data_IF_961162824204
#
_entry.id   IF_961162824204
#
_cell.length_a   1.000
_cell.length_b   1.000
_cell.length_c   1.000
_cell.angle_alpha   90.00
_cell.angle_beta   90.00
_cell.angle_gamma   90.00
#
_symmetry.space_group_name_H-M   'P 1'
#
loop_
_entity.id
_entity.type
_entity.pdbx_description
1 polymer ?
#
# COMPACT_ATOMS: atom_id res chain seq x y z
N UNK A 1 -22.12 14.52 17.44
CA UNK A 1 -20.91 14.56 18.13
C UNK A 1 -19.88 14.93 17.23
N UNK A 2 -18.45 16.26 17.41
CA UNK A 2 -17.65 16.04 16.89
C UNK A 2 -16.48 15.30 17.33
N UNK A 3 -16.20 14.23 16.85
CA UNK A 3 -15.05 13.07 17.24
C UNK A 3 -14.13 13.99 17.20
N UNK A 4 -13.91 15.00 17.94
CA UNK A 4 -11.95 15.27 18.34
C UNK A 4 -11.82 14.43 19.24
N UNK A 5 -10.94 14.05 18.69
CA UNK A 5 -10.04 12.73 19.38
C UNK A 5 -9.50 13.56 20.28
N UNK A 6 -9.77 13.96 21.99
CA UNK A 6 -9.21 14.44 22.43
C UNK A 6 -8.58 13.75 23.93
N UNK A 7 -9.36 12.40 23.67
CA UNK A 7 -9.18 11.43 24.70
C UNK A 7 -8.29 10.48 24.08
N UNK A 8 -7.38 9.36 24.70
CA UNK A 8 -6.43 8.65 24.71
C UNK A 8 -6.90 7.51 24.16
N UNK A 9 -8.26 7.15 24.70
CA UNK A 9 -8.82 5.79 24.11
C UNK A 9 -9.31 6.02 23.04
N UNK A 10 -10.06 7.23 22.48
CA UNK A 10 -10.23 7.48 20.90
C UNK A 10 -9.20 7.28 19.94
N UNK A 11 -7.65 7.83 20.66
CA UNK A 11 -6.80 7.74 19.89
C UNK A 11 -6.33 6.52 19.61
N UNK A 12 -5.80 5.37 20.11
CA UNK A 12 -5.81 4.36 20.55
C UNK A 12 -6.75 3.75 19.55
N UNK A 13 -8.03 3.75 19.71
CA UNK A 13 -8.89 3.18 18.68
C UNK A 13 -8.56 3.73 17.38
N UNK A 14 -8.64 4.32 17.06
CA UNK A 14 -8.12 5.08 15.52
C UNK A 14 -7.33 4.37 14.85
N UNK A 15 -6.07 4.25 15.82
CA UNK A 15 -4.78 3.69 15.52
C UNK A 15 -4.84 2.04 15.09
N UNK A 16 -5.57 1.30 15.79
CA UNK A 16 -5.94 0.17 16.02
C UNK A 16 -7.02 0.12 14.44
N UNK A 17 -7.77 0.85 14.66
CA UNK A 17 -8.73 0.79 12.98
C UNK A 17 -8.25 0.71 11.63
N UNK A 18 -7.06 1.73 12.08
CA UNK A 18 -5.84 2.21 10.78
C UNK A 18 -5.46 0.83 10.72
N UNK A 19 -4.93 0.57 11.23
CA UNK A 19 -3.64 -1.08 11.24
C UNK A 19 -4.63 -2.29 10.47
N UNK A 20 -5.97 -1.89 10.89
CA UNK A 20 -6.74 -3.27 9.50
C UNK A 20 -7.12 -2.87 8.72
N UNK A 21 -7.31 -1.40 8.54
CA UNK A 21 -7.31 -0.92 7.08
C UNK A 21 -6.43 -0.80 6.21
N UNK A 22 -5.59 -0.48 6.88
CA UNK A 22 -3.63 -0.37 6.03
C UNK A 22 -3.01 -1.90 5.57
N UNK A 23 -3.69 -2.94 6.49
CA UNK A 23 -3.38 -3.86 6.08
C UNK A 23 -4.13 -5.19 5.57
N UNK A 24 -4.94 -4.21 5.09
CA UNK A 24 -6.30 -5.07 4.17
C UNK A 24 -6.34 -4.67 2.84
N UNK A 25 -6.03 -3.42 2.60
CA UNK A 25 -6.04 -3.08 0.97
C UNK A 25 -4.84 -3.59 -0.12
N UNK A 26 -3.45 -3.76 0.79
CA UNK A 26 -2.51 -4.33 -0.26
C UNK A 26 -3.05 -5.79 -0.17
N UNK A 27 -3.71 -6.43 0.12
CA UNK A 27 -4.07 -7.67 -0.09
C UNK A 27 -5.07 -7.89 -1.10
N UNK A 28 -6.17 -6.95 -1.18
CA UNK A 28 -6.76 -6.58 -2.13
C UNK A 28 -6.15 -6.12 -3.59
N UNK A 29 -5.17 -5.69 -4.19
CA UNK A 29 -4.55 -5.03 -5.64
C UNK A 29 -3.90 -6.13 -5.18
N UNK A 30 -3.07 -7.17 -4.32
CA UNK A 30 -2.67 -8.02 -4.68
C UNK A 30 -3.38 -9.05 -5.58
N UNK A 31 -4.84 -9.58 -5.22
CA UNK A 31 -5.60 -10.62 -5.55
C UNK A 31 -6.28 -9.85 -6.76
N UNK A 32 -6.41 -8.41 -7.00
CA UNK A 32 -6.68 -8.53 -8.37
C UNK A 32 -5.69 -8.39 -9.31
N UNK A 33 -4.16 -8.47 -9.12
CA UNK A 33 -2.94 -8.70 -9.86
C UNK A 33 -2.93 -10.36 -10.12
N UNK A 34 -2.80 -10.93 -9.00
CA UNK A 34 -3.28 -12.72 -9.35
C UNK A 34 -4.52 -13.39 -10.43
N UNK A 35 -5.35 -12.47 -10.15
CA UNK A 35 -7.01 -12.76 -10.99
C UNK A 35 -6.41 -11.93 -12.43
N UNK A 36 -5.40 -11.09 -12.64
CA UNK A 36 -5.33 -10.98 -13.98
C UNK A 36 -5.91 -9.29 -14.66
N UNK A 37 -6.45 -8.95 -13.49
CA UNK A 37 -6.70 -7.08 -13.74
C UNK A 37 -5.57 -6.66 -13.82
N UNK A 38 -5.09 -5.63 -14.56
CA UNK A 38 -4.22 -4.70 -14.50
C UNK A 38 -3.78 -3.77 -14.28
N UNK A 39 -2.35 -4.04 -13.71
CA UNK A 39 -1.99 -2.93 -12.10
C UNK A 39 -2.18 -1.59 -12.58
N UNK A 40 -2.03 -0.98 -13.84
CA UNK A 40 -2.68 0.52 -14.20
C UNK A 40 -4.26 0.37 -13.80
N UNK A 41 -5.18 -0.19 -14.77
CA UNK A 41 -6.23 -0.18 -14.24
C UNK A 41 -6.57 -0.50 -13.02
N UNK A 42 -5.89 -0.97 -11.96
CA UNK A 42 -6.43 -1.60 -10.62
C UNK A 42 -5.87 -0.05 -9.88
N UNK A 43 -4.97 0.49 -10.04
CA UNK A 43 -4.28 1.80 -9.11
C UNK A 43 -4.62 3.09 -9.75
N UNK A 44 -5.44 3.07 -10.67
CA UNK A 44 -6.50 4.12 -11.31
C UNK A 44 -7.82 4.06 -10.37
N UNK A 45 -8.44 3.15 -10.21
CA UNK A 45 -9.64 2.89 -9.45
C UNK A 45 -9.54 3.13 -7.90
N UNK A 46 -8.02 2.75 -7.05
CA UNK A 46 -7.68 2.93 -5.98
C UNK A 46 -7.10 4.50 -5.95
N UNK A 47 -7.22 4.90 -6.57
CA UNK A 47 -6.16 6.31 -6.14
C UNK A 47 -7.63 7.45 -6.17
N UNK A 48 -8.70 7.11 -7.48
CA UNK A 48 -9.66 8.17 -7.47
C UNK A 48 -10.40 7.84 -5.99
N UNK A 49 -10.88 6.85 -5.05
CA UNK A 49 -11.33 6.59 -4.26
C UNK A 49 -10.85 6.75 -2.60
N UNK A 50 -9.51 6.53 -3.12
CA UNK A 50 -8.25 7.16 -2.04
C UNK A 50 -7.73 8.51 -1.37
N UNK A 51 -8.60 9.48 -2.78
CA UNK A 51 -8.88 10.71 -2.97
C UNK A 51 -9.87 11.14 -2.33
N UNK A 52 -11.04 10.40 -2.95
CA UNK A 52 -12.58 10.48 -1.96
C UNK A 52 -12.50 10.77 -0.81
N UNK A 53 -11.65 9.58 -0.18
CA UNK A 53 -11.96 9.27 1.43
C UNK A 53 -11.68 10.28 1.87
N UNK A 54 -9.86 10.98 1.83
CA UNK A 54 -9.13 12.15 2.04
C UNK A 54 -10.59 13.61 1.74
N UNK A 55 -11.52 13.61 0.70
CA UNK A 55 -11.84 14.56 0.38
C UNK A 55 -13.27 14.67 2.03
N UNK A 56 -13.58 13.43 1.54
CA UNK A 56 -14.58 12.96 3.01
C UNK A 56 -14.65 12.93 3.96
N UNK A 57 -12.94 12.77 4.36
CA UNK A 57 -12.68 13.42 5.78
C UNK A 57 -12.39 14.55 5.85
N UNK A 58 -11.31 15.41 4.82
CA UNK A 58 -11.63 16.77 4.81
C UNK A 58 -13.06 17.47 5.36
N UNK A 59 -13.78 17.16 3.74
CA UNK A 59 -15.26 18.52 4.97
C UNK A 59 -15.88 17.71 5.74
N UNK A 60 -16.09 16.47 6.31
CA UNK A 60 -16.55 16.40 7.04
C UNK A 60 -16.16 16.92 8.81
N UNK A 61 -14.79 16.42 8.98
CA UNK A 61 -14.46 16.49 9.89
C UNK A 61 -13.43 17.59 10.14
N UNK A 62 -12.77 18.03 8.60
CA UNK A 62 -12.59 19.92 8.56
C UNK A 62 -12.79 20.93 9.34
N UNK A 63 -14.52 20.71 9.09
CA UNK A 63 -15.21 21.81 10.04
C UNK A 63 -15.34 22.22 11.15
N UNK A 64 -14.73 21.03 11.83
CA UNK A 64 -14.60 21.04 13.31
C UNK A 64 -13.97 22.61 14.10
N UNK A 65 -13.22 23.20 13.02
CA UNK A 65 -12.12 24.13 13.66
C UNK A 65 -13.17 25.65 13.65
N UNK A 66 -14.71 25.25 13.09
CA UNK A 66 -15.25 26.64 12.99
C UNK A 66 -16.39 27.15 14.73
N UNK A 67 -16.15 25.65 15.60
CA UNK A 67 -16.09 25.89 16.81
C UNK A 67 -14.89 26.24 17.45
N UNK A 68 -13.92 26.13 17.21
CA UNK A 68 -12.97 26.62 18.18
C UNK A 68 -12.56 28.11 18.02
N UNK A 69 -12.35 28.85 18.93
CA UNK A 69 -11.79 30.16 18.46
C UNK A 69 -10.28 30.30 18.12
N UNK A 70 -9.88 30.57 16.94
CA UNK A 70 -8.41 30.85 16.40
C UNK A 70 -8.41 29.51 15.83
N UNK A 71 -8.66 28.64 15.34
CA UNK A 71 -8.56 27.87 14.34
C UNK A 71 -9.14 27.76 13.34
N UNK A 72 -8.71 28.05 11.93
CA UNK A 72 -9.75 28.19 10.86
C UNK A 72 -9.97 26.62 10.49
N UNK A 73 -11.39 26.99 9.87
CA UNK A 73 -11.57 25.60 9.44
C UNK A 73 -10.92 25.37 8.06
N UNK A 74 -11.25 24.09 7.40
CA UNK A 74 -10.98 23.55 6.12
C UNK A 74 -11.32 24.49 4.72
N UNK A 75 -12.31 25.01 5.21
CA UNK A 75 -12.86 25.86 3.81
C UNK A 75 -11.90 27.46 3.56
N UNK A 76 -11.82 27.75 5.13
CA UNK A 76 -11.12 28.74 5.23
C UNK A 76 -9.66 28.78 4.91
N UNK A 77 -9.03 27.78 5.40
CA UNK A 77 -7.48 27.44 4.86
C UNK A 77 -7.53 27.11 3.64
N UNK A 78 -8.37 26.82 2.81
CA UNK A 78 -8.75 26.46 0.88
C UNK A 78 -8.47 28.12 0.41
N UNK A 79 -8.70 29.24 0.92
CA UNK A 79 -9.49 30.29 0.74
C UNK A 79 -7.61 30.93 0.89
N UNK A 80 -7.03 30.79 2.17
CA UNK A 80 -5.79 31.66 2.87
C UNK A 80 -4.92 30.48 2.53
N UNK A 81 -4.56 30.32 1.12
CA UNK A 81 -3.66 29.13 0.66
C UNK A 81 -1.98 29.70 0.97
N UNK A 82 -2.19 30.87 0.09
CA UNK A 82 -0.99 31.68 0.31
C UNK A 82 -0.19 32.21 1.85
N UNK A 83 -0.93 31.96 2.20
CA UNK A 83 -0.35 32.50 3.83
C UNK A 83 0.13 31.20 4.37
N UNK A 84 -0.26 29.78 4.01
CA UNK A 84 0.17 28.55 4.64
C UNK A 84 1.02 27.51 3.82
N UNK A 85 1.40 28.58 2.40
CA UNK A 85 2.31 27.58 1.13
C UNK A 85 3.32 26.93 1.97
N UNK A 86 4.34 27.23 2.62
CA UNK A 86 5.31 26.03 2.50
C UNK A 86 4.65 25.17 3.70
N UNK A 87 3.92 25.10 4.48
CA UNK A 87 3.34 23.71 5.29
C UNK A 87 2.22 23.04 3.58
N UNK A 88 1.53 23.38 3.09
CA UNK A 88 1.10 22.99 1.59
C UNK A 88 2.04 22.39 0.87
N UNK A 89 3.56 22.73 0.83
CA UNK A 89 4.36 22.07 0.22
C UNK A 89 5.03 20.70 0.77
N UNK A 90 4.91 21.27 2.68
CA UNK A 90 5.28 19.68 2.96
C UNK A 90 4.37 18.38 2.78
N UNK A 91 3.05 19.11 3.08
CA UNK A 91 2.32 18.15 2.84
C UNK A 91 2.26 17.07 1.04
N UNK A 92 2.04 18.41 0.74
CA UNK A 92 2.39 18.03 -0.38
C UNK A 92 3.31 16.47 -0.75
N UNK A 93 4.55 17.30 -0.74
CA UNK A 93 5.84 16.25 -0.99
C UNK A 93 5.52 15.16 -0.10
N UNK A 94 5.05 14.92 1.30
CA UNK A 94 4.76 13.74 1.74
C UNK A 94 3.85 13.18 1.24
N UNK A 95 2.84 13.21 0.24
CA UNK A 95 1.79 12.90 -0.60
C UNK A 95 2.32 12.35 -2.03
N UNK A 96 3.21 12.76 -2.61
CA UNK A 96 3.59 12.61 -3.70
C UNK A 96 4.71 11.16 -3.26
N UNK A 97 5.69 11.14 -2.09
CA UNK A 97 7.01 10.34 -2.19
C UNK A 97 5.85 9.71 -1.55
N UNK A 98 4.59 9.29 -1.03
CA UNK A 98 4.07 7.88 -0.48
C UNK A 98 3.61 7.89 -1.65
N UNK A 99 2.81 8.31 -2.86
CA UNK A 99 2.38 7.83 -3.85
C UNK A 99 3.61 7.53 -4.99
N UNK A 100 4.73 7.42 -4.90
CA UNK A 100 6.01 6.73 -5.31
C UNK A 100 6.13 5.17 -4.65
N UNK A 101 5.87 5.31 -3.14
CA UNK A 101 5.76 3.98 -2.41
C UNK A 101 4.96 3.10 -2.91
N UNK A 102 3.73 3.68 -2.75
CA UNK A 102 2.40 2.73 -3.31
C UNK A 102 2.54 2.19 -4.97
N UNK A 103 3.70 2.83 -5.69
CA UNK A 103 3.75 2.31 -6.70
C UNK A 103 4.83 1.43 -6.86
N UNK A 104 6.03 2.12 -6.44
CA UNK A 104 6.70 0.63 -5.87
C UNK A 104 6.16 -0.66 -4.87
N UNK A 105 5.53 -0.20 -4.38
CA UNK A 105 4.86 -1.34 -3.82
C UNK A 105 4.22 -2.77 -4.90
N UNK A 106 3.16 -1.70 -5.23
CA UNK A 106 2.21 -2.42 -6.07
C UNK A 106 3.23 -3.93 -7.29
N UNK A 107 4.39 -3.71 -7.87
CA UNK A 107 5.02 -3.75 -8.23
C UNK A 107 6.36 -4.91 -7.93
N UNK A 108 6.66 -4.56 -6.29
CA UNK A 108 7.15 -5.16 -5.34
C UNK A 108 6.29 -6.72 -4.99
N UNK A 109 5.23 -6.66 -4.76
CA UNK A 109 4.49 -7.20 -4.51
C UNK A 109 4.20 -8.92 -5.22
N UNK A 110 4.02 -8.19 -6.79
CA UNK A 110 4.09 -9.71 -7.82
C UNK A 110 5.60 -10.09 -7.82
N UNK A 111 6.51 -9.31 -7.43
CA UNK A 111 8.10 -9.99 -7.46
C UNK A 111 8.44 -10.78 -6.01
N UNK A 112 8.51 -9.95 -5.06
CA UNK A 112 9.03 -10.36 -3.87
C UNK A 112 8.03 -10.87 -3.05
N UNK A 113 6.77 -10.57 -3.39
CA UNK A 113 5.34 -11.15 -2.27
C UNK A 113 5.00 -10.10 -1.96
N UNK A 114 3.85 -10.11 -0.92
CA UNK A 114 2.95 -9.44 -0.40
C UNK A 114 3.24 -9.17 1.29
N UNK A 115 3.97 -10.47 1.56
CA UNK A 115 4.40 -10.72 3.48
C UNK A 115 5.91 -9.70 3.27
N UNK A 116 6.89 -10.17 2.64
CA UNK A 116 8.05 -9.88 2.50
C UNK A 116 8.33 -8.17 1.83
N UNK A 117 7.20 -7.76 1.08
CA UNK A 117 7.76 -6.14 0.57
C UNK A 117 7.00 -5.49 1.53
N UNK A 118 5.76 -5.95 2.22
CA UNK A 118 5.25 -5.35 3.53
C UNK A 118 6.07 -4.95 4.96
N UNK A 119 6.71 -6.43 4.95
CA UNK A 119 7.87 -6.34 6.11
C UNK A 119 8.79 -5.09 5.70
N UNK A 120 9.56 -5.28 4.80
CA UNK A 120 10.43 -4.41 4.72
C UNK A 120 10.48 -2.80 4.56
N UNK A 121 8.94 -2.48 3.57
CA UNK A 121 8.07 -0.99 3.79
C UNK A 121 7.87 -0.70 4.91
N UNK A 122 7.43 -1.49 6.43
CA UNK A 122 7.08 -1.61 7.50
C UNK A 122 8.22 -1.49 8.40
N UNK A 123 9.29 -1.75 7.81
CA UNK A 123 10.58 -1.76 8.90
C UNK A 123 11.22 -0.44 8.89
N UNK A 124 11.51 -0.18 7.62
CA UNK A 124 11.93 1.10 7.02
C UNK A 124 11.47 2.43 7.75
N UNK A 125 9.93 2.46 7.34
CA UNK A 125 9.04 3.24 8.20
C UNK A 125 9.11 3.47 9.78
N UNK A 126 8.91 2.29 10.21
CA UNK A 126 9.29 2.25 11.94
C UNK A 126 10.80 2.48 12.20
N UNK A 127 11.79 2.27 11.64
CA UNK A 127 12.86 2.74 12.30
C UNK A 127 13.20 4.25 11.53
N UNK A 128 12.81 4.72 10.40
CA UNK A 128 13.50 5.83 10.30
C UNK A 128 12.34 6.92 10.62
N UNK A 129 10.87 6.72 10.33
CA UNK A 129 10.03 7.73 10.69
C UNK A 129 9.73 7.58 11.84
N UNK A 130 9.46 6.46 12.92
CA UNK A 130 9.32 6.76 14.44
C UNK A 130 10.57 7.86 14.84
N UNK A 131 11.85 7.69 14.38
CA UNK A 131 13.19 7.90 14.62
C UNK A 131 12.61 9.63 14.71
N UNK A 132 12.32 9.98 13.64
CA UNK A 132 12.53 11.43 12.90
C UNK A 132 10.89 12.03 13.08
N UNK A 133 9.56 11.51 13.71
CA UNK A 133 8.85 12.06 14.00
C UNK A 133 9.09 12.01 16.07
N UNK A 134 10.14 10.92 16.38
CA UNK A 134 10.06 11.51 18.00
C UNK A 134 10.49 12.66 18.04
N UNK A 135 11.52 12.96 17.35
CA UNK A 135 12.78 14.39 17.37
C UNK A 135 11.47 15.75 17.04
N UNK A 136 10.63 15.42 15.87
CA UNK A 136 9.70 16.38 15.69
C UNK A 136 8.67 16.77 16.64
N UNK A 137 8.32 15.71 17.32
CA UNK A 137 7.09 16.10 18.14
C UNK A 137 7.80 16.47 19.61
N UNK A 138 8.88 16.85 19.97
CA UNK A 138 9.88 17.54 20.93
C UNK A 138 10.03 16.29 22.19
N UNK A 139 9.67 15.31 21.92
CA UNK A 139 9.84 13.94 22.48
C UNK A 139 8.91 13.71 23.70
N UNK A 140 7.50 13.79 23.48
CA UNK A 140 6.36 13.98 23.75
C UNK A 140 6.15 12.02 24.51
N UNK A 141 6.60 10.89 23.56
CA UNK A 141 6.84 9.55 23.96
C UNK A 141 7.60 9.61 24.56
N UNK A 142 7.39 8.36 25.55
CA UNK A 142 8.55 8.22 26.45
C UNK A 142 9.81 7.19 25.89
N UNK A 143 10.88 7.50 24.96
CA UNK A 143 12.14 6.96 24.72
C UNK A 143 12.11 5.03 25.76
N UNK A 144 12.00 5.26 26.82
CA UNK A 144 12.43 4.04 27.52
C UNK A 144 11.30 3.03 26.71
N UNK A 145 9.92 2.88 26.44
CA UNK A 145 9.39 2.46 25.72
C UNK A 145 9.14 2.39 24.71
N UNK A 146 9.12 3.19 23.62
CA UNK A 146 9.17 3.68 22.10
C UNK A 146 10.11 2.73 21.68
N UNK A 147 10.92 3.05 21.83
CA UNK A 147 12.41 2.53 21.06
C UNK A 147 12.42 1.04 21.35
N UNK A 148 12.74 0.50 22.81
CA UNK A 148 12.39 -1.32 22.67
C UNK A 148 11.09 -1.46 22.14
N UNK A 149 10.35 -0.78 21.91
CA UNK A 149 8.91 -1.31 21.31
C UNK A 149 9.33 -1.32 19.68
N UNK A 150 10.00 -0.35 19.28
CA UNK A 150 11.14 -0.34 17.50
C UNK A 150 11.83 -2.27 17.69
N UNK A 151 12.67 -2.27 18.38
CA UNK A 151 13.50 -3.45 18.48
C UNK A 151 12.82 -4.66 18.27
N UNK A 152 12.19 -4.45 19.29
CA UNK A 152 11.07 -5.80 19.36
C UNK A 152 10.08 -5.83 18.27
N UNK A 153 9.69 -4.89 17.62
CA UNK A 153 9.05 -4.89 16.32
C UNK A 153 10.01 -5.30 14.93
N UNK A 154 11.64 -5.10 15.28
CA UNK A 154 12.22 -5.26 13.75
C UNK A 154 12.44 -6.60 14.57
N UNK A 155 13.07 -7.26 15.82
CA UNK A 155 13.03 -9.01 16.08
C UNK A 155 12.38 -9.55 14.84
N UNK A 156 11.09 -9.34 15.37
CA UNK A 156 9.64 -9.90 15.24
C UNK A 156 9.95 -9.91 13.72
N UNK A 157 10.11 -8.96 12.99
CA UNK A 157 9.83 -8.74 11.21
C UNK A 157 11.07 -9.63 10.62
N UNK A 158 12.18 -10.00 11.29
CA UNK A 158 13.37 -10.37 11.18
C UNK A 158 13.31 -11.88 11.07
N UNK A 159 12.61 -12.19 12.17
CA UNK A 159 12.32 -13.57 12.27
C UNK A 159 11.59 -14.30 11.12
N UNK A 160 10.14 -13.37 10.98
CA UNK A 160 9.34 -13.82 9.60
C UNK A 160 10.11 -13.18 8.54
N UNK A 161 10.83 -12.57 7.88
CA UNK A 161 11.77 -12.58 6.91
C UNK A 161 12.29 -14.03 6.94
N UNK A 162 12.94 -14.40 7.98
CA UNK A 162 13.68 -15.20 7.79
C UNK A 162 13.04 -16.91 6.82
N UNK A 163 11.60 -16.83 7.80
CA UNK A 163 10.86 -17.83 7.11
C UNK A 163 10.54 -18.01 6.10
N UNK A 164 10.15 -16.69 5.96
CA UNK A 164 9.49 -16.25 4.13
C UNK A 164 10.95 -17.02 3.41
N UNK A 165 12.11 -16.53 3.57
CA UNK A 165 13.46 -17.05 2.80
C UNK A 165 13.41 -18.45 2.30
N UNK A 166 12.89 -19.48 3.61
CA UNK A 166 12.69 -20.70 3.50
C UNK A 166 11.78 -21.21 2.58
N UNK A 167 10.48 -20.72 3.07
CA UNK A 167 9.34 -20.91 1.70
C UNK A 167 9.32 -21.24 0.49
N UNK A 168 10.44 -19.48 0.59
CA UNK A 168 10.57 -19.50 -1.13
C UNK A 168 11.63 -20.20 -1.78
N UNK A 169 11.92 -21.43 -0.80
CA UNK A 169 13.43 -21.91 -1.49
C UNK A 169 12.24 -23.69 -1.72
N UNK A 170 11.68 -23.43 -0.80
CA UNK A 170 10.90 -24.72 -0.75
C UNK A 170 9.93 -24.67 -1.92
N UNK A 171 9.28 -23.74 -2.54
CA UNK A 171 8.63 -23.02 -3.95
C UNK A 171 9.86 -23.38 -5.50
N UNK A 172 10.92 -23.38 -5.19
CA UNK A 172 11.79 -23.19 -6.04
C UNK A 172 11.67 -24.91 -6.08
N UNK A 173 11.72 -25.41 -5.16
CA UNK A 173 12.29 -27.08 -5.23
C UNK A 173 10.93 -27.76 -5.72
N UNK A 174 9.85 -27.31 -5.31
CA UNK A 174 8.47 -27.99 -5.86
C UNK A 174 8.57 -27.63 -7.50
N UNK A 175 8.77 -26.47 -7.83
CA UNK A 175 8.77 -26.45 -9.39
C UNK A 175 9.55 -27.10 -10.28
N UNK A 176 11.31 -27.23 -9.62
CA UNK A 176 12.03 -28.17 -10.22
C UNK A 176 11.79 -29.42 -10.59
N UNK A 177 11.42 -29.79 -9.35
CA UNK A 177 10.95 -31.55 -9.12
C UNK A 177 9.82 -31.85 -10.12
N UNK A 178 8.72 -30.91 -10.52
CA UNK A 178 7.68 -30.75 -11.30
C UNK A 178 8.51 -31.12 -12.58
N UNK A 179 9.08 -30.07 -13.14
CA UNK A 179 9.88 -29.96 -14.52
C UNK A 179 10.78 -31.20 -14.70
N UNK A 180 11.36 -31.84 -13.83
CA UNK A 180 11.93 -32.62 -14.02
C UNK A 180 11.24 -34.34 -14.10
N UNK A 181 10.42 -33.87 -13.16
CA UNK A 181 8.90 -35.31 -14.02
C UNK A 181 8.56 -35.52 -15.06
N UNK A 182 8.46 -33.95 -15.51
CA UNK A 182 7.92 -33.68 -17.13
C UNK A 182 9.04 -34.20 -17.70
N UNK A 183 10.32 -34.10 -17.53
CA UNK A 183 11.35 -34.37 -18.77
C UNK A 183 11.92 -35.60 -18.49
N UNK A 184 11.79 -36.37 -17.24
CA UNK A 184 11.81 -38.19 -17.37
C UNK A 184 10.38 -38.83 -17.82
N UNK A 185 9.35 -38.05 -17.83
CA UNK A 185 7.66 -38.58 -18.56
C UNK A 185 8.24 -38.38 -19.93
N UNK A 186 8.59 -37.46 -20.60
CA UNK A 186 8.77 -37.36 -22.01
C UNK A 186 10.31 -38.48 -22.51
N UNK A 187 11.45 -39.17 -21.53
CA UNK A 187 12.14 -39.88 -22.25
C UNK A 187 11.63 -41.06 -21.89
N UNK A 188 10.31 -41.18 -21.63
CA UNK A 188 9.77 -42.78 -21.48
C UNK A 188 8.58 -42.88 -22.40
N UNK A 189 8.46 -41.79 -23.56
CA UNK A 189 7.53 -41.75 -24.31
C UNK A 189 7.77 -40.71 -25.04
N UNK A 190 8.59 -41.64 -26.39
CA UNK A 190 8.31 -41.12 -28.02
C UNK A 190 7.00 -40.48 -28.45
N UNK A 191 6.91 -39.25 -28.05
CA UNK A 191 5.45 -38.83 -28.78
C UNK A 191 5.91 -37.28 -28.43
N UNK A 192 7.01 -36.34 -28.97
CA UNK A 192 7.07 -35.01 -28.74
C UNK A 192 4.97 -33.97 -28.94
N UNK A 193 4.76 -33.67 -27.70
CA UNK A 193 4.14 -32.57 -28.11
C UNK A 193 4.85 -31.25 -27.05
N UNK A 194 5.47 -30.48 -27.63
CA UNK A 194 5.70 -28.96 -27.48
C UNK A 194 4.70 -28.56 -26.14
N UNK A 195 5.28 -27.93 -25.63
CA UNK A 195 5.03 -27.17 -24.71
C UNK A 195 4.08 -26.07 -25.14
N UNK A 196 2.33 -26.34 -24.63
CA UNK A 196 1.00 -25.23 -25.12
C UNK A 196 1.75 -24.25 -25.44
N UNK A 197 1.87 -23.28 -26.32
CA UNK A 197 1.87 -21.87 -26.82
C UNK A 197 0.60 -21.06 -25.40
N UNK A 198 1.01 -19.75 -25.03
CA UNK A 198 0.32 -19.41 -24.26
C UNK A 198 -1.31 -19.23 -25.55
N UNK A 199 -2.01 -19.78 -24.67
CA UNK A 199 -3.62 -19.14 -25.64
C UNK A 199 -3.77 -18.17 -25.49
N UNK A 200 -4.15 -16.64 -26.68
CA UNK A 200 -4.22 -15.92 -27.00
C UNK A 200 -6.05 -15.86 -26.02
N UNK A 201 -6.54 -15.04 -25.74
CA UNK A 201 -7.46 -14.84 -24.50
C UNK A 201 -9.13 -14.83 -25.71
N UNK A 202 -10.02 -16.37 -25.94
CA UNK A 202 -10.94 -16.55 -26.75
C UNK A 202 -12.12 -15.47 -25.82
N UNK A 203 -12.83 -14.68 -26.60
CA UNK A 203 -13.65 -14.20 -25.87
C UNK A 203 -14.69 -15.09 -25.22
N UNK A 204 -15.36 -14.09 -24.43
CA UNK A 204 -16.61 -14.61 -23.60
C UNK A 204 -17.23 -15.69 -23.50
N UNK A 205 -16.94 -16.99 -22.89
CA UNK A 205 -18.02 -17.70 -22.57
C UNK A 205 -17.77 -18.64 -20.82
N UNK A 206 -18.34 -18.42 -19.81
CA UNK A 206 -18.31 -19.04 -18.74
C UNK A 206 -18.77 -20.33 -19.03
N UNK A 207 -17.86 -21.57 -19.42
CA UNK A 207 -18.36 -22.97 -19.71
C UNK A 207 -17.69 -23.28 -17.92
N UNK A 208 -18.78 -23.76 -17.64
CA UNK A 208 -19.16 -24.94 -16.41
C UNK A 208 -18.13 -25.88 -15.98
N UNK A 209 -16.66 -25.50 -15.63
CA UNK A 209 -15.93 -26.40 -15.23
C UNK A 209 -16.39 -26.48 -13.54
N UNK A 210 -16.36 -27.86 -13.13
CA UNK A 210 -16.63 -28.24 -11.78
C UNK A 210 -15.54 -27.57 -10.90
N UNK A 211 -16.00 -27.33 -9.49
CA UNK A 211 -15.43 -26.91 -8.59
C UNK A 211 -14.11 -28.33 -7.98
N UNK A 212 -14.24 -28.99 -8.29
CA UNK A 212 -13.57 -30.05 -7.45
C UNK A 212 -12.04 -29.87 -8.28
N UNK A 213 -11.89 -29.58 -9.85
CA UNK A 213 -10.81 -29.52 -9.81
C UNK A 213 -9.24 -28.28 -9.39
N UNK A 214 -9.78 -27.34 -8.54
CA UNK A 214 -8.82 -26.58 -8.29
C UNK A 214 -7.53 -27.02 -7.51
N UNK A 215 -5.96 -26.97 -8.14
CA UNK A 215 -4.71 -27.18 -7.62
C UNK A 215 -4.71 -27.04 -6.01
N UNK A 216 -4.33 -27.97 -5.16
CA UNK A 216 -4.41 -27.71 -4.00
C UNK A 216 -3.74 -26.16 -3.67
N UNK A 217 -3.85 -25.33 -3.03
CA UNK A 217 -2.68 -24.40 -1.93
C UNK A 217 -1.44 -24.94 -2.12
N UNK A 218 -0.14 -24.26 -2.70
CA UNK A 218 1.76 -24.68 -1.81
C UNK A 218 1.78 -26.15 -3.36
N UNK A 219 1.26 -26.54 -3.93
CA UNK A 219 1.19 -27.34 -4.79
C UNK A 219 1.82 -26.40 -6.08
N UNK A 220 3.18 -27.30 -6.99
CA UNK A 220 3.57 -26.86 -8.23
C UNK A 220 2.41 -26.40 -9.13
N UNK A 221 1.64 -27.10 -9.30
CA UNK A 221 0.17 -26.57 -10.19
C UNK A 221 -0.27 -25.78 -10.05
N UNK A 222 -0.30 -25.52 -8.32
CA UNK A 222 -1.56 -24.13 -8.10
C UNK A 222 -0.05 -22.93 -7.95
N UNK A 223 1.06 -23.33 -8.12
CA UNK A 223 2.01 -22.03 -8.65
C UNK A 223 1.81 -21.65 -9.79
N UNK A 224 1.92 -22.67 -10.70
CA UNK A 224 1.91 -22.44 -12.22
C UNK A 224 0.22 -21.95 -12.93
N UNK A 225 -0.75 -22.53 -12.22
CA UNK A 225 -2.12 -22.14 -12.73
C UNK A 225 -2.05 -20.31 -12.18
N UNK A 226 -1.50 -20.06 -10.81
CA UNK A 226 -1.79 -19.01 -10.83
C UNK A 226 -0.92 -18.02 -11.51
N UNK A 227 0.33 -18.22 -12.14
CA UNK A 227 1.23 -17.80 -12.78
C UNK A 227 0.58 -17.24 -14.52
N UNK A 228 -0.17 -18.65 -14.61
CA UNK A 228 -1.24 -18.08 -16.15
C UNK A 228 -2.23 -17.24 -15.87
N UNK A 229 -3.06 -16.46 -15.05
CA UNK A 229 -3.88 -15.79 -14.45
C UNK A 229 -3.30 -14.62 -14.03
N UNK A 230 -2.29 -14.28 -13.45
CA UNK A 230 -1.84 -13.22 -12.91
C UNK A 230 -1.41 -12.11 -14.00
N UNK A 231 -1.43 -10.75 -13.90
CA UNK A 231 -1.26 -9.83 -14.98
C UNK A 231 0.08 -9.65 -15.11
N UNK A 232 0.94 -9.51 -14.13
CA UNK A 232 2.27 -9.45 -14.12
C UNK A 232 3.09 -10.50 -13.84
N UNK A 233 3.61 -11.19 -14.80
CA UNK A 233 4.60 -12.19 -15.23
C UNK A 233 6.03 -12.39 -14.48
N UNK A 234 6.29 -13.18 -13.35
CA UNK A 234 7.20 -13.22 -12.36
C UNK A 234 7.99 -14.47 -12.87
N UNK A 235 7.60 -16.05 -13.61
CA UNK A 235 8.86 -16.83 -13.85
C UNK A 235 9.49 -15.68 -14.28
N UNK A 236 11.03 -16.50 -14.52
CA UNK A 236 12.09 -15.94 -14.94
C UNK A 236 12.49 -14.84 -14.45
N UNK A 237 12.07 -13.89 -13.97
CA UNK A 237 12.50 -12.57 -13.54
C UNK A 237 13.22 -12.45 -12.11
N UNK A 238 14.14 -11.77 -12.20
CA UNK A 238 15.37 -12.00 -10.89
C UNK A 238 14.92 -11.61 -9.69
N UNK A 239 14.78 -12.11 -8.27
CA UNK A 239 14.60 -11.62 -6.89
C UNK A 239 14.89 -10.74 -6.59
N UNK A 240 16.39 -10.35 -7.61
CA UNK A 240 16.88 -8.90 -6.83
C UNK A 240 15.91 -7.58 -7.55
N UNK A 241 15.13 -7.82 -8.13
CA UNK A 241 14.46 -6.66 -8.70
C UNK A 241 13.22 -6.79 -8.06
N UNK A 242 12.38 -7.58 -7.23
CA UNK A 242 11.71 -7.22 -6.63
C UNK A 242 11.83 -6.55 -4.75
N UNK A 243 13.41 -7.30 -4.64
CA UNK A 243 13.79 -6.83 -3.43
C UNK A 243 14.06 -5.45 -3.79
N UNK A 244 14.69 -5.17 -4.66
CA UNK A 244 14.98 -3.69 -5.01
C UNK A 244 13.72 -2.68 -4.91
N UNK A 245 12.79 -2.76 -5.44
CA UNK A 245 11.43 -2.38 -5.57
C UNK A 245 10.86 -2.31 -4.25
N UNK A 246 10.76 -3.62 -3.37
CA UNK A 246 10.35 -3.13 -2.18
C UNK A 246 11.36 -2.16 -0.93
N UNK A 247 12.77 -2.43 -1.37
CA UNK A 247 13.58 -1.25 -0.42
C UNK A 247 13.31 -0.08 -1.29
N UNK A 248 12.93 0.46 -2.08
CA UNK A 248 12.57 1.77 -3.22
C UNK A 248 11.32 2.27 -2.27
N UNK A 249 10.35 1.45 -2.16
CA UNK A 249 8.95 1.77 -1.66
C UNK A 249 9.05 1.83 -0.16
N UNK A 250 10.06 1.13 0.49
CA UNK A 250 9.99 1.43 1.93
C UNK A 250 10.81 2.68 2.42
N UNK A 251 11.66 3.17 1.37
CA UNK A 251 12.35 4.34 1.74
C UNK A 251 11.80 5.60 0.94
N UNK A 252 10.90 5.65 0.40
CA UNK A 252 9.90 6.82 0.00
C UNK A 252 8.74 7.07 1.18
N UNK A 253 8.39 5.27 1.36
CA UNK A 253 6.78 5.51 3.04
C UNK A 253 7.75 5.87 3.92
N UNK A 254 8.72 5.76 3.78
CA UNK A 254 9.68 6.25 5.29
C UNK A 254 9.21 7.83 6.21
N UNK A 255 9.14 8.58 4.82
CA UNK A 255 9.14 9.90 5.12
C UNK A 255 7.30 10.51 5.38
N UNK A 256 6.93 10.02 4.69
CA UNK A 256 4.93 10.83 4.53
C UNK A 256 4.91 11.23 5.90
N UNK A 257 5.17 10.46 7.28
CA UNK A 257 4.46 10.77 8.47
C UNK A 257 4.59 11.91 8.81
N UNK A 258 6.47 11.72 9.04
CA UNK A 258 7.13 13.02 8.84
C UNK A 258 6.67 14.26 8.14
N UNK A 259 6.16 14.12 6.70
CA UNK A 259 6.18 15.41 6.42
C UNK A 259 4.53 15.51 6.64
N UNK A 260 3.92 15.20 6.92
CA UNK A 260 2.21 15.54 7.76
C UNK A 260 2.71 16.26 8.74
N UNK A 261 3.65 15.60 9.78
CA UNK A 261 3.92 16.28 11.12
C UNK A 261 3.85 17.54 11.13
N UNK A 262 5.17 17.66 9.90
CA UNK A 262 5.63 19.28 9.61
C UNK A 262 5.41 19.73 9.29
N UNK A 263 4.28 19.29 8.44
CA UNK A 263 3.11 20.47 7.79
C UNK A 263 2.33 21.10 8.74
N UNK A 264 2.04 20.01 9.74
CA UNK A 264 0.70 20.58 10.51
C UNK A 264 1.73 21.78 11.68
N UNK A 265 2.37 21.05 12.11
CA UNK A 265 2.95 21.68 13.39
C UNK A 265 4.10 22.65 13.20
N UNK A 266 4.62 22.84 12.23
CA UNK A 266 5.42 24.27 11.67
C UNK A 266 6.64 23.78 12.69
N UNK A 267 7.47 23.21 12.99
CA UNK A 267 8.53 22.06 13.86
C UNK A 267 9.91 23.12 13.08
N UNK A 268 10.12 24.12 11.83
CA UNK A 268 10.88 24.22 10.97
C UNK A 268 10.50 26.24 11.00
N UNK A 269 10.04 26.68 11.70
CA UNK A 269 9.25 27.84 11.77
C UNK A 269 9.29 28.68 10.09
N UNK A 270 8.41 27.88 9.13
CA UNK A 270 8.43 28.32 7.80
C UNK A 270 7.39 29.60 7.70
N UNK A 271 6.19 29.08 8.54
CA UNK A 271 5.18 30.46 8.27
C UNK A 271 6.03 31.39 9.05
N UNK A 272 4.94 32.45 8.39
CA UNK A 272 5.20 34.07 8.91
C UNK A 272 4.39 34.16 10.28
N UNK A 273 4.90 34.73 11.77
CA UNK A 273 4.00 35.02 12.88
C UNK A 273 3.04 35.57 12.82
N UNK A 274 1.72 35.07 13.71
CA UNK A 274 0.20 34.86 13.17
C UNK A 274 -0.68 34.17 12.42
N UNK A 275 0.33 33.57 11.25
CA UNK A 275 -0.42 32.85 10.69
C UNK A 275 -0.44 31.86 11.35
N UNK A 276 -2.01 31.14 11.28
CA UNK A 276 -2.72 29.71 11.96
C UNK A 276 -2.18 28.56 11.27
N UNK A 277 -1.62 27.68 11.66
CA UNK A 277 -1.09 26.17 11.44
C UNK A 277 -1.85 25.70 10.89
N UNK A 278 -1.07 24.74 9.49
CA UNK A 278 -2.52 24.09 8.54
C UNK A 278 -3.15 23.06 9.42
N UNK A 279 -4.54 22.88 9.58
CA UNK A 279 -5.19 21.64 10.03
C UNK A 279 -5.00 20.33 9.34
N UNK A 280 -4.86 19.45 10.10
CA UNK A 280 -4.61 17.99 10.04
C UNK A 280 -5.44 17.64 8.47
N UNK A 281 -6.45 17.73 8.79
CA UNK A 281 -7.59 17.74 7.40
C UNK A 281 -7.15 18.47 6.14
N UNK A 282 -7.16 19.47 6.69
CA UNK A 282 -6.43 20.07 4.97
C UNK A 282 -4.80 19.94 4.45
N UNK A 283 -4.30 19.57 5.27
CA UNK A 283 -3.06 18.99 5.29
C UNK A 283 -3.09 17.71 4.75
N UNK A 284 -3.78 16.96 4.78
CA UNK A 284 -4.48 14.94 4.64
C UNK A 284 -5.01 15.57 2.89
N UNK A 285 -5.60 16.19 2.91
CA UNK A 285 -6.43 16.63 1.62
C UNK A 285 -5.22 17.09 0.80
N UNK A 286 -4.57 17.82 1.28
CA UNK A 286 -3.21 18.30 -0.19
C UNK A 286 -2.46 17.12 -0.20
N UNK A 287 -1.99 16.15 0.46
CA UNK A 287 -1.00 15.21 0.77
C UNK A 287 -1.65 14.00 -0.90
N UNK A 288 -3.06 13.59 -0.09
CA UNK A 288 -3.62 13.20 -1.15
C UNK A 288 -3.96 13.42 -2.57
N UNK A 289 -4.21 14.64 -2.67
CA UNK A 289 -4.36 15.23 -3.80
C UNK A 289 -2.91 15.10 -4.41
N UNK A 290 -1.50 15.61 -4.05
CA UNK A 290 -0.41 15.27 -4.42
C UNK A 290 -0.29 13.49 -5.10
N UNK A 291 -0.59 13.08 -3.85
CA UNK A 291 -0.07 11.31 -4.38
C UNK A 291 -1.25 10.96 -5.42
N UNK A 292 -2.55 11.26 -5.23
CA UNK A 292 -3.78 11.16 -6.40
C UNK A 292 -2.89 11.62 -8.02
N UNK A 293 -2.51 13.24 -7.79
CA UNK A 293 -1.80 13.34 -9.16
C UNK A 293 -1.04 12.79 -9.73
N UNK A 294 -0.04 12.17 -9.17
CA UNK A 294 1.37 11.67 -9.30
C UNK A 294 1.25 10.24 -9.49
N UNK A 295 0.21 9.44 -8.83
CA UNK A 295 0.13 8.01 -9.21
C UNK A 295 -0.90 8.05 -10.21
N UNK A 296 -1.81 8.56 -10.21
CA UNK A 296 -2.91 9.02 -11.72
C UNK A 296 -2.25 9.00 -12.87
N UNK A 297 -1.43 10.17 -13.15
CA UNK A 297 -0.27 10.66 -14.32
C UNK A 297 0.29 9.65 -14.72
N UNK A 298 1.22 9.26 -13.52
CA UNK A 298 2.04 8.20 -14.17
C UNK A 298 1.15 6.53 -14.22
N UNK A 299 -0.12 6.56 -14.40
CA UNK A 299 -0.44 5.03 -14.55
C UNK A 299 -1.20 5.38 -16.11
N UNK A 300 -1.72 6.46 -15.87
CA UNK A 300 -2.16 7.17 -17.27
C UNK A 300 -1.35 6.57 -18.24
N UNK A 301 0.23 6.79 -18.03
CA UNK A 301 1.16 6.58 -19.15
C UNK A 301 1.51 5.32 -19.30
N UNK A 302 1.55 4.53 -18.22
CA UNK A 302 1.79 3.15 -17.85
C UNK A 302 0.64 2.27 -18.87
N UNK A 303 -0.48 3.08 -19.31
CA UNK A 303 -1.53 2.33 -19.67
C UNK A 303 -0.26 2.09 -21.24
N UNK A 304 0.07 2.97 -21.68
CA UNK A 304 0.90 3.32 -23.01
C UNK A 304 1.75 2.74 -23.28
N UNK A 305 2.37 2.97 -22.26
CA UNK A 305 4.13 1.86 -21.88
C UNK A 305 3.87 1.69 -20.70
N UNK A 306 3.95 0.22 -20.88
CA UNK A 306 3.60 -0.16 -20.30
C UNK A 306 4.74 -1.75 -19.45
N UNK A 307 5.02 -1.15 -17.95
CA UNK A 307 6.15 -1.98 -17.09
C UNK A 307 6.08 -3.17 -16.91
N UNK A 308 7.39 -4.54 -16.77
CA UNK A 308 7.21 -5.40 -16.09
C UNK A 308 6.45 -6.48 -16.82
N UNK A 309 6.45 -6.63 -18.27
CA UNK A 309 5.98 -7.46 -19.19
C UNK A 309 4.33 -7.46 -19.63
N UNK A 310 3.60 -6.36 -18.72
CA UNK A 310 2.45 -6.30 -18.48
C UNK A 310 1.87 -5.87 -19.85
N UNK A 311 0.69 -5.93 -20.54
CA UNK A 311 0.21 -5.59 -22.00
C UNK A 311 -0.17 -4.02 -21.69
N UNK A 312 0.02 -3.64 -23.03
CA UNK A 312 -0.46 -2.17 -22.89
C UNK A 312 -2.67 -1.72 -23.07
N UNK A 313 -2.44 -1.28 -22.71
CA UNK A 313 -3.57 -0.48 -22.32
C UNK A 313 -3.85 0.84 -22.89
N UNK A 314 -5.55 0.69 -23.31
CA UNK A 314 -5.61 2.42 -23.35
C UNK A 314 -7.03 3.24 -22.31
N UNK A 315 -7.01 4.21 -22.21
CA UNK A 315 -8.19 4.60 -21.42
C UNK A 315 -9.61 4.49 -21.90
N UNK A 316 -9.70 3.85 -22.87
CA UNK A 316 -11.22 3.31 -23.42
C UNK A 316 -11.24 1.51 -23.03
N UNK A 317 -10.08 1.21 -23.17
CA UNK A 317 -10.59 -0.04 -22.42
C UNK A 317 -10.37 -0.26 -20.48
N UNK A 318 -9.67 0.54 -19.71
CA UNK A 318 -9.63 1.07 -18.57
C UNK A 318 -10.96 1.87 -18.25
N UNK A 319 -12.07 2.25 -18.77
CA UNK A 319 -12.82 2.76 -18.74
C UNK A 319 -14.40 1.73 -18.77
N UNK A 320 -13.76 0.92 -20.18
CA UNK A 320 -14.65 -0.54 -19.92
C UNK A 320 -14.69 -1.56 -18.72
N UNK A 321 -13.38 -1.56 -18.35
CA UNK A 321 -12.85 -2.64 -17.39
C UNK A 321 -13.79 -2.98 -16.08
N UNK A 322 -14.45 -3.55 -16.27
CA UNK A 322 -15.66 -3.76 -14.67
C UNK A 322 -15.04 -4.87 -13.65
N UNK A 323 -14.39 -5.50 -14.28
CA UNK A 323 -14.06 -6.92 -13.65
C UNK A 323 -12.84 -6.98 -12.12
N UNK A 324 -13.42 -7.09 -11.30
CA UNK A 324 -13.00 -6.85 -10.14
C UNK A 324 -12.74 -5.36 -9.55
N UNK A 325 -13.41 -4.21 -10.75
CA UNK A 325 -13.07 -2.82 -10.31
C UNK A 325 -13.29 -2.47 -8.97
N UNK A 326 -14.10 -2.72 -8.14
CA UNK A 326 -15.44 -2.95 -6.78
C UNK A 326 -14.01 -3.45 -5.68
N UNK A 327 -13.51 -4.31 -5.48
CA UNK A 327 -12.22 -4.68 -5.32
C UNK A 327 -11.03 -3.28 -5.24
N UNK A 328 -11.07 -2.77 -6.33
CA UNK A 328 -10.02 -1.74 -6.31
C UNK A 328 -10.11 -0.61 -5.60
N UNK A 329 -11.79 -0.07 -6.09
CA UNK A 329 -12.87 0.89 -5.57
C UNK A 329 -12.48 0.72 -3.90
N UNK A 330 -12.63 -0.42 -3.06
CA UNK A 330 -12.28 -0.65 -1.95
C UNK A 330 -11.24 -0.35 -1.33
N UNK A 331 -10.45 -1.10 -2.22
CA UNK A 331 -8.59 -0.77 -1.63
C UNK A 331 -8.74 0.55 -1.46
N UNK A 332 -9.15 1.50 -2.31
CA UNK A 332 -8.80 3.11 -2.26
C UNK A 332 -9.05 3.19 -1.01
N UNK A 333 -10.86 3.45 -0.80
CA UNK A 333 -10.99 3.78 0.78
C UNK A 333 -10.67 3.40 1.97
N UNK A 334 -10.29 1.66 1.90
CA UNK A 334 -9.43 1.60 2.73
C UNK A 334 -8.18 2.29 2.94
N UNK A 335 -7.54 2.24 2.40
CA UNK A 335 -5.92 3.04 2.49
C UNK A 335 -6.53 4.48 2.74
N UNK A 336 -7.40 5.31 2.05
CA UNK A 336 -7.64 6.66 2.56
C UNK A 336 -8.06 6.90 4.22
N UNK A 337 -9.35 6.30 4.47
CA UNK A 337 -9.61 5.91 5.65
C UNK A 337 -8.27 5.79 6.53
N UNK A 338 -7.66 4.58 6.62
CA UNK A 338 -6.96 4.12 7.02
C UNK A 338 -5.78 5.21 7.82
N UNK A 339 -5.44 6.03 6.31
CA UNK A 339 -3.98 7.14 6.57
C UNK A 339 -4.33 8.38 7.25
N UNK A 340 -6.03 8.56 7.30
CA UNK A 340 -6.87 9.52 7.70
C UNK A 340 -6.58 9.33 9.22
N UNK A 341 -7.16 7.75 9.37
CA UNK A 341 -7.20 7.44 11.13
C UNK A 341 -5.98 7.55 11.96
N UNK A 342 -4.70 7.21 11.05
CA UNK A 342 -3.47 7.17 11.46
C UNK A 342 -2.78 8.58 12.05
N UNK A 343 -3.28 9.50 11.11
CA UNK A 343 -2.84 10.80 11.10
C UNK A 343 -3.63 11.43 12.61
N UNK A 344 -4.99 11.42 12.41
CA UNK A 344 -5.85 11.63 13.13
C UNK A 344 -5.57 11.34 14.81
N UNK A 345 -4.68 9.66 14.99
CA UNK A 345 -4.08 9.26 16.28
C UNK A 345 -3.05 10.17 16.24
N UNK A 346 -2.00 10.27 15.54
CA UNK A 346 -0.58 11.11 15.09
C UNK A 346 -0.84 11.94 15.91
N UNK A 347 -2.27 12.69 15.47
CA UNK A 347 -2.05 14.33 16.05
C UNK A 347 -2.61 13.99 17.45
N UNK A 348 -2.98 13.23 17.94
CA UNK A 348 -3.85 13.02 19.20
C UNK A 348 -2.88 12.28 20.51
N UNK A 349 -1.90 11.35 20.01
CA UNK A 349 -0.71 10.26 20.75
C UNK A 349 0.34 10.68 20.52
N UNK A 350 0.43 11.51 19.46
CA UNK A 350 2.09 11.52 18.92
C UNK A 350 2.22 11.10 17.61
N UNK A 351 3.11 11.17 16.56
CA UNK A 351 3.31 10.38 15.03
C UNK A 351 4.16 9.22 15.49
N UNK A 352 5.13 9.80 15.89
CA UNK A 352 6.29 8.06 16.82
C UNK A 352 5.42 7.45 16.76
N UNK A 353 4.03 7.56 17.69
CA UNK A 353 3.11 6.15 18.66
C UNK A 353 2.40 5.86 17.41
N UNK A 354 1.86 6.70 16.61
CA UNK A 354 0.75 6.30 15.74
C UNK A 354 1.85 5.49 14.62
N UNK A 355 3.02 5.53 14.14
CA UNK A 355 3.66 5.05 13.03
C UNK A 355 3.69 3.19 14.15
N UNK A 356 3.18 2.76 14.53
CA UNK A 356 2.38 1.55 15.20
C UNK A 356 1.76 0.84 14.46
N UNK A 357 1.37 1.74 13.33
CA UNK A 357 0.39 1.17 11.98
C UNK A 357 0.82 0.45 11.45
N UNK A 358 2.04 0.22 11.38
CA UNK A 358 3.20 -0.32 10.74
C UNK A 358 2.97 -2.34 11.41
N UNK A 359 2.52 -1.96 12.47
CA UNK A 359 2.43 -3.36 12.03
C UNK A 359 1.32 -4.35 11.28
N UNK A 360 0.73 -3.80 10.47
CA UNK A 360 -0.07 -4.15 9.01
C UNK A 360 0.53 -5.04 8.50
N UNK A 361 1.77 -5.74 8.07
CA UNK A 361 2.25 -6.89 7.95
C UNK A 361 1.35 -8.31 8.51
N UNK A 362 0.78 -7.85 9.83
CA UNK A 362 0.29 -8.82 10.28
C UNK A 362 -0.90 -9.13 10.18
N UNK A 363 -1.63 -8.23 9.61
CA UNK A 363 -2.76 -8.02 8.92
C UNK A 363 -2.86 -8.61 7.47
N UNK A 364 -2.31 -8.04 6.84
CA UNK A 364 -1.75 -8.44 5.33
C UNK A 364 -1.62 -10.00 5.72
N UNK A 365 -0.33 -10.41 6.02
CA UNK A 365 -0.22 -11.82 6.26
C UNK A 365 -1.41 -13.10 6.47
N UNK A 366 -2.24 -12.21 7.35
CA UNK A 366 -3.35 -12.87 7.62
C UNK A 366 -4.47 -13.35 6.52
N UNK A 367 -4.73 -11.93 5.87
CA UNK A 367 -5.63 -11.88 4.65
C UNK A 367 -4.60 -13.13 3.28
N UNK A 368 -3.29 -12.64 3.43
CA UNK A 368 -2.92 -13.92 2.54
C UNK A 368 -2.81 -15.33 2.55
N UNK A 369 -3.03 -15.86 4.38
CA UNK A 369 -3.40 -16.68 4.41
C UNK A 369 -4.50 -17.66 4.07
N UNK A 370 -5.85 -16.63 4.13
CA UNK A 370 -6.86 -16.88 3.88
C UNK A 370 -7.37 -16.72 2.42
N UNK A 371 -6.89 -16.06 1.92
CA UNK A 371 -6.99 -15.87 0.32
C UNK A 371 -6.25 -16.46 -0.79
N UNK A 372 -5.28 -16.59 -0.59
CA UNK A 372 -3.96 -17.35 -1.31
C UNK A 372 -3.35 -18.51 -0.67
N UNK A 373 -3.83 -19.01 0.66
CA UNK A 373 -3.72 -20.50 0.91
C UNK A 373 -2.21 -20.16 1.01
N UNK A 374 -1.37 -18.95 1.49
CA UNK A 374 0.05 -18.40 1.97
C UNK A 374 0.46 -19.36 3.75
#
# INVERSE_FOLDING_TARGET
MPIAVEDRGGAIALILESLSLLGTWPTLLTLLERRGRLPQHTYLDYSITNLLAAVVIAVKFGQAGATRPGVPDFFTQLRQIQDNWPSVLMAMAGGSVLGLGILFSQYAWAFAGLSVTNIICSSMTVVVGTTINYFLDGRINRADVLFPGVACFLIAVFLGAAVHSSNARDDEQKLSMKNANIELSSDVSDEAKLLPDPEEPKDGKEDGYSASNKPKPWTAEYIIHVEGRRSIKVFGSHRLLGLSLAFLAGACSSLFSSAINLAINDQWHTLRKGVPHLVLYTAFFYFSVSCFVLGFCVNVWFLYHPMAGVPASTIGAYARDWNGRHWALLAGLLCGFGNGFQFMGGKAAGYAAADAVQALPLVSTFWGVILFGE
#
